data_IF_407414920479
#
_entry.id   IF_407414920479
#
_cell.length_a   1.000
_cell.length_b   1.000
_cell.length_c   1.000
_cell.angle_alpha   90.00
_cell.angle_beta   90.00
_cell.angle_gamma   90.00
#
_symmetry.space_group_name_H-M   'P 1'
#
loop_
_entity.id
_entity.type
_entity.pdbx_description
1 polymer ?
#
# COMPACT_ATOMS: atom_id res chain seq x y z
N UNK A 1 -13.38 7.20 47.49
CA UNK A 1 -14.68 7.49 46.58
C UNK A 1 -15.57 7.01 47.41
N UNK A 2 -16.91 7.58 47.02
CA UNK A 2 -18.08 6.91 47.47
C UNK A 2 -18.85 5.89 46.73
N UNK A 3 -19.28 5.22 46.81
CA UNK A 3 -20.75 4.65 45.99
C UNK A 3 -21.68 5.60 45.40
N UNK A 4 -21.76 6.57 45.91
CA UNK A 4 -23.02 7.17 45.14
C UNK A 4 -22.11 7.95 43.89
N UNK A 5 -21.05 9.00 44.27
CA UNK A 5 -20.14 9.33 43.08
C UNK A 5 -19.64 8.12 41.88
N UNK A 6 -19.47 7.07 41.98
CA UNK A 6 -19.39 6.05 40.87
C UNK A 6 -21.23 5.81 40.05
N UNK A 7 -22.33 5.82 41.57
CA UNK A 7 -23.49 5.28 40.36
C UNK A 7 -23.73 6.82 39.90
N UNK A 8 -23.54 8.07 40.31
CA UNK A 8 -23.81 9.39 39.51
C UNK A 8 -23.31 9.32 38.16
N UNK A 9 -21.95 9.36 38.55
CA UNK A 9 -20.64 8.79 37.04
C UNK A 9 -21.40 8.33 35.89
N UNK A 10 -21.31 6.59 36.63
CA UNK A 10 -22.46 5.71 35.55
C UNK A 10 -23.54 6.52 34.80
N UNK A 11 -24.15 6.70 35.52
CA UNK A 11 -25.42 7.44 35.11
C UNK A 11 -25.05 8.42 33.97
N UNK A 12 -24.14 9.75 33.93
CA UNK A 12 -23.72 10.28 32.92
C UNK A 12 -23.00 9.69 31.95
N UNK A 13 -22.15 9.05 32.05
CA UNK A 13 -21.61 8.31 30.99
C UNK A 13 -22.56 7.92 30.06
N UNK A 14 -23.48 6.98 30.58
CA UNK A 14 -24.76 6.35 29.88
C UNK A 14 -25.42 7.57 29.53
N UNK A 15 -25.92 8.30 29.55
CA UNK A 15 -26.28 9.68 28.77
C UNK A 15 -25.00 10.31 27.63
N UNK A 16 -24.41 10.20 27.51
CA UNK A 16 -23.19 10.80 26.97
C UNK A 16 -23.37 10.24 25.92
N UNK A 17 -23.37 10.19 24.39
CA UNK A 17 -22.82 10.13 22.76
C UNK A 17 -21.29 9.59 22.89
N UNK A 18 -20.43 9.97 23.57
CA UNK A 18 -19.03 9.79 24.24
C UNK A 18 -18.46 8.77 24.97
N UNK A 19 -19.54 8.49 26.13
CA UNK A 19 -19.62 7.46 26.90
C UNK A 19 -18.14 8.04 27.89
N UNK A 20 -18.48 9.53 28.33
CA UNK A 20 -17.35 10.15 28.90
C UNK A 20 -16.14 10.97 28.18
N UNK A 21 -16.06 10.24 26.97
CA UNK A 21 -14.76 10.63 26.21
C UNK A 21 -14.97 12.32 25.59
N UNK A 22 -14.27 13.08 26.39
CA UNK A 22 -14.56 14.37 26.25
C UNK A 22 -13.55 14.39 25.29
N UNK A 23 -14.37 14.79 24.42
CA UNK A 23 -14.21 15.66 23.18
C UNK A 23 -13.33 17.09 23.21
N UNK A 24 -12.38 17.27 22.01
CA UNK A 24 -10.99 17.97 22.42
C UNK A 24 -11.80 19.46 21.86
N UNK A 25 -11.56 20.60 22.93
CA UNK A 25 -11.72 22.43 22.42
C UNK A 25 -10.98 22.27 21.63
N UNK A 26 -9.54 21.77 20.98
CA UNK A 26 -9.10 22.54 20.20
C UNK A 26 -8.39 21.10 19.13
N UNK A 27 -9.45 21.29 18.25
CA UNK A 27 -9.00 19.99 16.81
C UNK A 27 -7.63 20.54 16.65
N UNK A 28 -6.80 19.47 15.71
CA UNK A 28 -5.67 19.25 15.10
C UNK A 28 -5.61 18.56 14.10
N UNK A 29 -5.34 18.97 12.96
CA UNK A 29 -4.97 17.71 12.23
C UNK A 29 -3.98 16.83 12.05
N UNK A 30 -3.67 15.21 11.93
CA UNK A 30 -2.89 14.68 12.27
C UNK A 30 -2.96 13.62 11.42
N UNK A 31 -1.83 13.38 10.99
CA UNK A 31 -1.17 12.32 9.64
C UNK A 31 -0.66 11.02 10.60
N UNK A 32 -1.20 10.34 10.37
CA UNK A 32 -0.67 9.02 11.14
C UNK A 32 0.20 8.09 9.57
N UNK A 33 1.06 8.18 9.65
CA UNK A 33 1.85 7.07 8.95
C UNK A 33 2.03 5.93 9.48
N UNK A 34 1.30 4.47 8.74
CA UNK A 34 1.26 3.06 9.45
C UNK A 34 1.46 2.29 8.72
N UNK A 35 1.45 0.91 8.32
CA UNK A 35 1.28 -0.35 7.53
C UNK A 35 2.37 -0.74 6.88
N UNK A 36 2.67 0.55 5.83
CA UNK A 36 3.58 0.48 4.68
C UNK A 36 4.01 -0.69 4.04
N UNK A 37 3.05 -1.33 3.49
CA UNK A 37 3.29 -2.84 2.41
C UNK A 37 3.62 -2.28 1.60
N UNK A 38 4.55 -3.26 1.11
CA UNK A 38 5.00 -3.47 -0.54
C UNK A 38 3.77 -3.77 -1.51
N UNK A 39 4.19 -2.87 -2.45
CA UNK A 39 3.42 -3.65 -4.00
C UNK A 39 4.12 -4.45 -4.47
N UNK A 40 2.65 -5.76 -4.75
CA UNK A 40 3.40 -6.93 -5.31
C UNK A 40 4.58 -7.86 -4.47
N UNK A 41 3.94 -7.32 -3.26
CA UNK A 41 4.80 -8.78 -2.21
C UNK A 41 3.01 -8.89 -1.12
N UNK A 42 3.29 -10.50 -1.06
CA UNK A 42 2.14 -10.97 -0.17
C UNK A 42 2.14 -10.46 0.91
N UNK A 43 1.25 -10.34 2.05
CA UNK A 43 1.04 -9.40 3.27
C UNK A 43 1.63 -10.47 4.70
N UNK A 44 2.43 -10.27 4.94
CA UNK A 44 3.00 -10.92 6.11
C UNK A 44 2.77 -10.46 7.55
N UNK A 45 2.80 -11.06 8.32
CA UNK A 45 2.43 -10.34 10.18
C UNK A 45 3.47 -9.05 10.45
N UNK A 46 4.79 -9.42 10.30
CA UNK A 46 5.07 -7.82 10.11
C UNK A 46 4.66 -6.63 10.12
N UNK A 47 3.96 -6.57 8.73
CA UNK A 47 3.16 -5.44 8.38
C UNK A 47 1.52 -5.14 9.05
N UNK A 48 1.01 -6.57 9.32
CA UNK A 48 0.01 -6.67 10.15
C UNK A 48 -0.18 -5.94 11.40
N UNK A 49 1.05 -6.01 12.33
CA UNK A 49 1.54 -5.16 13.42
C UNK A 49 0.94 -3.56 13.19
N UNK A 50 1.86 -3.25 12.11
CA UNK A 50 2.33 -1.51 11.79
C UNK A 50 0.60 -0.87 11.55
N UNK A 51 0.23 -1.71 10.52
CA UNK A 51 -1.62 -1.67 10.46
C UNK A 51 -2.90 -1.52 11.43
N UNK A 52 -2.77 -2.88 12.66
CA UNK A 52 -3.55 -2.70 12.89
C UNK A 52 -3.51 -1.76 14.13
N UNK A 53 -1.96 -1.41 15.11
CA UNK A 53 -1.63 0.04 15.68
C UNK A 53 -1.81 1.19 14.98
N UNK A 54 -1.68 1.33 13.94
CA UNK A 54 -2.12 2.26 12.85
C UNK A 54 -3.50 3.17 13.10
N UNK A 55 -4.21 2.19 12.63
CA UNK A 55 -5.25 2.69 12.27
C UNK A 55 -6.46 2.40 13.63
N UNK A 56 -5.83 2.11 14.90
CA UNK A 56 -6.28 1.99 16.36
C UNK A 56 -6.61 3.41 16.54
N UNK A 57 -4.92 4.07 16.15
CA UNK A 57 -4.41 5.31 16.80
C UNK A 57 -5.48 6.24 16.24
N UNK A 58 -5.47 6.32 14.35
CA UNK A 58 -6.37 7.06 13.59
C UNK A 58 -7.70 7.24 14.48
N UNK A 59 -8.45 5.62 14.74
CA UNK A 59 -10.04 5.64 15.50
C UNK A 59 -9.89 6.69 16.93
N UNK A 60 -9.12 6.00 17.52
CA UNK A 60 -8.61 7.00 18.74
C UNK A 60 -8.94 8.17 18.87
N UNK A 61 -7.81 9.13 17.99
CA UNK A 61 -8.14 10.42 17.55
C UNK A 61 -9.09 10.91 16.94
N UNK A 62 -9.75 10.17 15.96
CA UNK A 62 -10.95 10.60 15.90
C UNK A 62 -12.16 10.98 16.28
N UNK A 63 -12.06 9.45 17.18
CA UNK A 63 -13.17 9.65 18.43
C UNK A 63 -13.07 10.55 19.49
N UNK A 64 -11.45 11.16 19.95
CA UNK A 64 -11.67 12.16 20.68
C UNK A 64 -11.79 13.52 20.14
N UNK A 65 -12.10 13.52 18.71
CA UNK A 65 -12.85 14.89 17.53
C UNK A 65 -11.73 15.28 17.23
N UNK A 66 -10.18 14.92 16.99
CA UNK A 66 -9.25 15.34 16.09
C UNK A 66 -9.71 15.28 14.53
N UNK A 67 -9.13 16.00 13.28
CA UNK A 67 -9.26 15.85 12.08
C UNK A 67 -7.87 14.90 11.80
N UNK A 68 -8.00 13.54 11.23
CA UNK A 68 -7.11 12.48 11.27
C UNK A 68 -7.11 12.27 9.49
N UNK A 69 -6.01 12.00 8.97
CA UNK A 69 -5.46 11.56 7.92
C UNK A 69 -4.50 10.06 8.22
N UNK A 70 -5.43 8.61 7.48
CA UNK A 70 -4.51 8.02 7.61
C UNK A 70 -3.45 7.76 6.16
N UNK A 71 -2.59 7.13 6.52
CA UNK A 71 -1.98 7.31 5.29
C UNK A 71 -1.14 5.85 5.20
N UNK A 72 -1.40 4.76 4.45
CA UNK A 72 -0.58 3.74 4.53
C UNK A 72 0.70 3.67 3.91
N UNK A 73 0.95 4.41 3.37
CA UNK A 73 2.40 4.87 2.79
C UNK A 73 2.84 3.55 1.83
N UNK A 74 2.08 3.18 0.89
CA UNK A 74 2.59 1.79 0.15
C UNK A 74 4.15 1.83 -0.46
N UNK A 75 4.72 1.09 -0.50
CA UNK A 75 5.60 0.52 -0.72
C UNK A 75 6.07 0.46 -2.35
N UNK A 76 5.28 0.92 -3.36
CA UNK A 76 5.03 1.15 -4.53
C UNK A 76 6.00 1.86 -5.46
N UNK A 77 7.35 2.13 -5.08
CA UNK A 77 8.50 2.95 -6.12
C UNK A 77 9.72 2.31 -5.14
N UNK A 78 10.17 1.41 -6.51
CA UNK A 78 11.88 1.22 -6.69
C UNK A 78 11.88 -0.67 -7.07
N UNK A 79 13.16 -0.96 -6.69
CA UNK A 79 13.59 -2.20 -8.03
C UNK A 79 12.64 -3.15 -7.72
N UNK A 80 11.98 -3.35 -6.57
CA UNK A 80 10.83 -4.71 -6.91
C UNK A 80 9.56 -4.26 -8.18
N UNK A 81 9.77 -2.98 -8.45
CA UNK A 81 9.01 -2.79 -9.44
C UNK A 81 9.87 -3.39 -11.26
N UNK A 82 10.91 -3.01 -11.11
CA UNK A 82 11.95 -3.38 -12.46
C UNK A 82 11.63 -5.15 -12.39
N UNK A 83 11.90 -5.41 -11.18
CA UNK A 83 11.65 -6.78 -11.40
C UNK A 83 10.77 -7.71 -11.69
N UNK A 84 9.48 -6.81 -11.65
CA UNK A 84 8.30 -7.61 -11.83
C UNK A 84 7.95 -7.45 -13.57
N UNK A 85 8.42 -5.89 -13.48
CA UNK A 85 8.82 -5.80 -15.34
C UNK A 85 9.41 -6.83 -16.31
N UNK A 86 10.68 -6.91 -15.62
CA UNK A 86 11.11 -7.63 -16.11
C UNK A 86 11.23 -8.92 -16.90
N UNK A 87 10.55 -9.40 -15.42
CA UNK A 87 9.78 -10.76 -15.35
C UNK A 87 8.37 -11.12 -16.17
N UNK A 88 7.80 -10.33 -16.01
CA UNK A 88 6.57 -10.18 -16.68
C UNK A 88 6.89 -10.02 -18.31
N UNK A 89 7.91 -8.89 -18.78
CA UNK A 89 8.07 -8.98 -20.12
C UNK A 89 9.13 -10.09 -20.67
N UNK A 90 9.76 -11.30 -19.71
CA UNK A 90 10.13 -12.46 -19.86
C UNK A 90 9.31 -13.69 -20.61
N UNK A 91 7.81 -13.24 -19.76
CA UNK A 91 7.08 -14.06 -19.56
C UNK A 91 5.76 -13.80 -20.77
N UNK A 92 5.69 -12.66 -20.93
CA UNK A 92 4.63 -12.45 -21.78
C UNK A 92 5.38 -10.86 -23.47
N UNK A 93 6.30 -11.02 -23.90
CA UNK A 93 7.07 -10.02 -24.61
C UNK A 93 6.50 -9.66 -25.51
N UNK A 94 5.47 -9.97 -25.64
CA UNK A 94 4.39 -9.49 -26.84
C UNK A 94 3.68 -8.35 -26.13
N UNK A 95 3.22 -7.94 -24.75
CA UNK A 95 2.75 -7.14 -24.24
C UNK A 95 3.45 -5.71 -25.42
N UNK A 96 2.13 -4.52 -25.24
CA UNK A 96 1.97 -3.31 -25.59
C UNK A 96 3.51 -2.35 -25.06
N UNK A 97 3.11 -2.95 -23.59
CA UNK A 97 4.01 -2.26 -22.56
C UNK A 97 5.78 -1.94 -22.80
N UNK A 98 6.05 -2.92 -23.28
CA UNK A 98 7.67 -3.05 -24.09
C UNK A 98 8.06 -2.47 -24.69
N UNK A 99 7.25 -2.60 -26.00
CA UNK A 99 6.97 -2.00 -27.25
C UNK A 99 7.38 -0.06 -27.06
N UNK A 100 8.76 0.42 -27.23
CA UNK A 100 9.12 2.02 -27.16
C UNK A 100 8.06 2.33 -27.93
N UNK A 101 8.16 2.25 -29.11
CA UNK A 101 6.74 3.09 -30.29
C UNK A 101 5.89 3.04 -30.11
N UNK A 102 5.44 1.90 -28.84
CA UNK A 102 4.13 1.92 -29.02
C UNK A 102 3.00 3.58 -29.11
N UNK A 103 2.24 3.65 -29.62
CA UNK A 103 1.64 5.10 -29.88
C UNK A 103 0.02 4.72 -29.27
N UNK A 104 -0.70 3.56 -29.26
CA UNK A 104 -2.03 3.58 -29.33
C UNK A 104 -2.15 3.66 -27.40
N UNK A 105 -3.17 3.16 -26.51
CA UNK A 105 -3.39 3.20 -25.32
C UNK A 105 -3.44 2.08 -24.61
N UNK A 106 -3.01 1.72 -24.11
CA UNK A 106 -2.65 0.97 -22.94
C UNK A 106 -4.21 0.37 -22.48
N UNK A 107 -4.53 -0.86 -22.40
CA UNK A 107 -5.45 -1.58 -21.87
C UNK A 107 -5.53 -1.01 -20.78
N UNK A 108 -7.22 -0.69 -20.11
CA UNK A 108 -7.52 -0.89 -19.02
C UNK A 108 -7.56 -1.63 -17.97
N UNK A 109 -7.42 -2.87 -18.30
CA UNK A 109 -7.67 -4.27 -17.41
C UNK A 109 -6.23 -4.43 -17.23
N UNK A 110 -5.82 -5.05 -16.18
CA UNK A 110 -4.38 -5.44 -15.52
C UNK A 110 -3.94 -7.44 -16.06
N UNK A 111 -2.83 -7.20 -16.71
CA UNK A 111 -2.27 -8.13 -17.32
C UNK A 111 -1.79 -9.23 -16.40
N UNK A 112 -1.67 -8.72 -15.44
CA UNK A 112 -1.42 -10.27 -14.49
C UNK A 112 -2.63 -9.81 -12.81
N UNK A 113 -3.10 -10.63 -12.14
CA UNK A 113 -3.62 -10.77 -11.12
C UNK A 113 -2.48 -10.69 -9.83
N UNK A 114 -2.82 -10.52 -8.61
CA UNK A 114 -2.36 -10.59 -7.30
C UNK A 114 -1.99 -12.06 -7.33
N UNK A 115 -2.24 -13.10 -7.70
CA UNK A 115 -1.36 -14.44 -7.83
C UNK A 115 -0.44 -14.11 -8.33
N UNK A 116 -0.69 -13.51 -10.16
CA UNK A 116 0.53 -13.65 -10.33
C UNK A 116 1.86 -12.82 -10.00
N UNK A 117 1.42 -11.89 -9.31
CA UNK A 117 2.87 -10.97 -8.87
C UNK A 117 3.26 -11.80 -7.34
N UNK A 118 2.25 -12.48 -6.69
CA UNK A 118 2.90 -13.17 -5.60
C UNK A 118 3.92 -14.52 -6.03
N UNK A 119 3.50 -14.78 -7.07
CA UNK A 119 4.20 -15.84 -7.83
C UNK A 119 5.67 -15.38 -8.78
N UNK A 120 5.56 -13.83 -9.10
CA UNK A 120 6.72 -13.44 -9.88
C UNK A 120 7.74 -12.96 -8.97
N UNK A 121 7.43 -11.96 -8.29
CA UNK A 121 7.96 -11.49 -7.16
C UNK A 121 9.18 -12.02 -6.58
N UNK A 122 8.75 -13.36 -5.79
CA UNK A 122 9.95 -14.26 -5.38
C UNK A 122 10.90 -14.95 -5.93
N UNK A 123 10.36 -15.50 -7.81
CA UNK A 123 11.44 -15.61 -8.25
C UNK A 123 12.07 -14.65 -9.07
N UNK A 124 11.50 -13.40 -9.76
CA UNK A 124 12.32 -12.45 -10.32
C UNK A 124 13.22 -11.78 -9.03
N UNK A 125 12.94 -12.09 -8.11
CA UNK A 125 13.86 -11.34 -6.91
C UNK A 125 15.03 -12.55 -6.66
N UNK A 126 14.79 -13.70 -6.59
CA UNK A 126 16.01 -15.10 -6.67
C UNK A 126 16.89 -14.73 -7.85
N UNK A 127 16.18 -14.39 -9.38
CA UNK A 127 16.93 -14.30 -10.16
C UNK A 127 17.54 -12.99 -10.56
N UNK A 128 17.34 -12.16 -10.08
CA UNK A 128 18.17 -10.68 -10.10
C UNK A 128 19.40 -11.06 -9.19
N UNK A 129 19.55 -11.60 -7.50
CA UNK A 129 20.43 -11.84 -7.26
C UNK A 129 21.65 -12.82 -7.76
N UNK A 130 21.21 -13.63 -8.87
CA UNK A 130 21.61 -15.18 -9.22
C UNK A 130 22.18 -14.62 -10.52
N UNK A 131 21.45 -13.66 -11.38
CA UNK A 131 21.76 -13.45 -12.78
C UNK A 131 22.37 -12.02 -12.94
N UNK A 132 23.96 -11.77 -13.33
CA UNK A 132 23.90 -10.23 -13.01
C UNK A 132 23.46 -9.60 -14.32
N UNK A 133 23.09 -10.34 -15.02
CA UNK A 133 22.50 -9.59 -16.60
C UNK A 133 20.92 -9.31 -15.98
N UNK A 134 20.29 -10.10 -15.75
CA UNK A 134 18.28 -10.32 -15.56
C UNK A 134 18.73 -8.99 -14.13
N UNK A 135 19.60 -8.91 -13.17
CA UNK A 135 19.94 -8.12 -11.92
C UNK A 135 20.20 -6.03 -12.47
N UNK A 136 20.94 -6.62 -13.78
CA UNK A 136 20.95 -5.32 -14.28
C UNK A 136 19.82 -4.96 -15.41
N UNK A 137 18.88 -5.73 -16.21
CA UNK A 137 18.28 -5.09 -16.65
C UNK A 137 16.70 -4.97 -16.01
N UNK A 138 16.93 -5.02 -14.68
CA UNK A 138 15.73 -5.01 -13.48
C UNK A 138 16.06 -3.52 -13.02
N UNK A 139 17.18 -2.91 -12.57
CA UNK A 139 17.75 -2.06 -12.53
C UNK A 139 17.37 -0.61 -13.35
N UNK A 140 18.04 -1.21 -14.73
CA UNK A 140 17.78 -0.47 -16.24
C UNK A 140 15.79 -0.05 -16.24
N UNK A 141 15.20 -1.34 -16.33
CA UNK A 141 14.06 -0.94 -15.64
C UNK A 141 13.34 -0.02 -14.73
N UNK A 142 13.92 -0.08 -13.51
CA UNK A 142 13.27 1.05 -12.64
C UNK A 142 14.04 2.49 -13.25
N UNK A 143 14.96 2.83 -13.56
CA UNK A 143 15.49 3.89 -14.30
C UNK A 143 14.41 4.49 -15.36
N UNK A 144 13.82 3.39 -16.05
CA UNK A 144 13.07 4.06 -17.06
C UNK A 144 12.06 4.26 -16.74
N UNK A 145 11.47 3.13 -15.71
CA UNK A 145 10.18 3.91 -14.80
C UNK A 145 10.15 5.26 -14.38
N UNK A 146 10.91 5.31 -13.79
CA UNK A 146 11.19 6.78 -12.69
C UNK A 146 11.78 7.81 -13.82
N UNK A 147 12.05 7.56 -15.15
CA UNK A 147 12.01 8.32 -15.76
C UNK A 147 10.70 8.62 -16.87
N UNK A 148 10.08 8.08 -16.63
CA UNK A 148 8.04 7.95 -17.09
C UNK A 148 8.22 7.26 -18.57
N UNK A 149 8.88 6.21 -18.84
CA UNK A 149 8.53 5.46 -19.58
C UNK A 149 6.71 5.00 -20.02
N UNK A 150 6.29 5.50 -20.62
CA UNK A 150 4.48 5.49 -20.67
C UNK A 150 3.92 3.91 -20.62
N UNK A 151 4.65 2.99 -21.49
CA UNK A 151 4.91 1.38 -20.82
C UNK A 151 4.91 0.89 -19.57
N UNK A 152 5.84 1.26 -19.05
CA UNK A 152 6.24 1.20 -17.76
C UNK A 152 5.58 1.87 -16.95
N UNK A 153 5.00 2.88 -16.89
CA UNK A 153 3.96 3.62 -15.89
C UNK A 153 2.80 3.00 -15.51
N UNK A 154 2.50 2.12 -17.29
CA UNK A 154 0.79 1.56 -17.03
C UNK A 154 1.11 0.24 -16.64
N UNK A 155 2.15 -0.36 -16.78
CA UNK A 155 2.23 -1.36 -15.54
C UNK A 155 2.47 -1.50 -14.33
N UNK A 156 3.49 -0.14 -13.87
CA UNK A 156 3.55 0.14 -12.36
C UNK A 156 1.68 0.24 -11.73
N UNK A 157 0.67 1.19 -12.26
CA UNK A 157 -0.34 1.36 -11.82
C UNK A 157 -1.35 0.40 -12.17
N UNK A 158 -0.88 -0.70 -12.89
CA UNK A 158 -1.79 -1.99 -12.93
C UNK A 158 -1.49 -2.92 -11.51
N UNK A 159 -0.04 -2.52 -11.37
CA UNK A 159 0.41 -3.24 -10.11
C UNK A 159 0.10 -2.69 -9.09
N UNK A 160 -0.27 -1.55 -8.61
CA UNK A 160 -0.23 -0.51 -8.12
C UNK A 160 -2.18 -1.12 -7.84
N UNK A 161 -2.64 -0.85 -8.61
CA UNK A 161 -4.40 -1.36 -8.72
C UNK A 161 -4.86 -2.61 -7.94
N UNK A 162 -4.12 -3.40 -8.68
CA UNK A 162 -4.61 -4.80 -8.21
C UNK A 162 -3.80 -4.95 -6.80
N UNK A 163 -3.23 -4.56 -6.25
CA UNK A 163 -2.49 -4.73 -5.16
C UNK A 163 -3.33 -4.04 -4.06
N UNK A 164 -3.98 -3.16 -4.20
CA UNK A 164 -4.90 -1.96 -3.30
C UNK A 164 -5.91 -2.78 -3.50
N UNK A 165 -6.34 -3.45 -4.57
CA UNK A 165 -7.90 -3.90 -4.49
C UNK A 165 -7.88 -5.26 -3.69
N UNK A 166 -6.32 -6.32 -3.53
CA UNK A 166 -6.10 -7.34 -2.68
C UNK A 166 -6.60 -6.77 -0.98
N UNK A 167 -6.23 -5.38 -0.88
CA UNK A 167 -6.14 -4.51 0.42
C UNK A 167 -7.92 -5.15 0.94
N UNK A 168 -8.50 -4.34 0.10
CA UNK A 168 -10.13 -4.42 0.49
C UNK A 168 -10.57 -5.01 1.20
#
# INVERSE_FOLDING_TARGET
MTGRYLAEHLAYIYGDDHLGCNQTASPRSIIVDYGGPNVAKPLHVGHLRAAIIGESVVRICRYMGHDVIGDVHLGDWGLQMGLNIVELQSRKPDLPYFDPDFTGSYPDFSPVSIADLEDMYPQASKKGKQDPDFGEAARQATVELQDGRPGYLALWKHFRQVSIDALK
#
